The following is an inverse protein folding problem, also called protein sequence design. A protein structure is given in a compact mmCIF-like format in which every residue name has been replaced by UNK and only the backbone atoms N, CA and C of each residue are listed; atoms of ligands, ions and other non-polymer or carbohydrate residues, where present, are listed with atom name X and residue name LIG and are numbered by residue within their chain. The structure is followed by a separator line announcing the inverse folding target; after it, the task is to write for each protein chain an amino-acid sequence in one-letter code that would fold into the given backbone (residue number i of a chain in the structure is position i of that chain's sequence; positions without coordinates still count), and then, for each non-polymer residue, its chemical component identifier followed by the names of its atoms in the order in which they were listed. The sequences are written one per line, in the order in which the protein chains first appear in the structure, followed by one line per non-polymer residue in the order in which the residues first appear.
data_IF_499216527303
#
_entry.id   IF_499216527303
#
_cell.length_a   1.000
_cell.length_b   1.000
_cell.length_c   1.000
_cell.angle_alpha   90.00
_cell.angle_beta   90.00
_cell.angle_gamma   90.00
#
_symmetry.space_group_name_H-M   'P 1'
#
loop_
_entity.id
_entity.type
_entity.pdbx_description
1 polymer ?
#
# COMPACT_ATOMS: atom_id res chain seq x y z
N UNK A 1 -5.26 40.33 -73.05
CA UNK A 1 -4.64 40.22 -72.52
C UNK A 1 -5.02 39.46 -71.26
N UNK A 2 -5.08 38.03 -71.16
CA UNK A 2 -5.73 37.01 -70.00
C UNK A 2 -4.43 36.04 -69.70
N UNK A 3 -3.98 36.82 -68.34
CA UNK A 3 -3.10 35.66 -67.45
C UNK A 3 -3.49 34.70 -66.24
N UNK A 4 -3.72 33.57 -66.70
CA UNK A 4 -4.32 32.29 -65.97
C UNK A 4 -3.13 32.22 -64.90
N UNK A 5 -3.60 32.14 -63.85
CA UNK A 5 -2.65 32.05 -62.54
C UNK A 5 -3.41 30.22 -62.20
N UNK A 6 -2.52 29.66 -62.23
CA UNK A 6 -2.57 28.04 -61.98
C UNK A 6 -2.32 28.19 -59.94
N UNK A 7 -3.51 27.62 -59.81
CA UNK A 7 -2.95 27.33 -58.36
C UNK A 7 -2.40 25.98 -58.30
N UNK A 8 -0.92 25.81 -57.81
CA UNK A 8 -0.51 24.00 -57.70
C UNK A 8 -1.16 24.09 -56.05
N UNK A 9 -1.91 22.98 -56.28
CA UNK A 9 -2.06 22.22 -54.99
C UNK A 9 -0.95 21.17 -54.41
N UNK A 10 -0.59 21.76 -53.40
CA UNK A 10 0.34 20.79 -52.73
C UNK A 10 -0.18 19.61 -51.78
N UNK A 11 -0.18 18.70 -52.22
CA UNK A 11 -0.35 17.89 -51.66
C UNK A 11 0.58 17.27 -50.70
N UNK A 12 0.29 17.44 -49.05
CA UNK A 12 0.82 17.31 -48.12
C UNK A 12 0.96 15.84 -47.75
N UNK A 13 1.53 14.82 -48.13
CA UNK A 13 1.65 13.68 -47.43
C UNK A 13 1.83 13.58 -46.11
N UNK A 14 0.52 13.28 -44.87
CA UNK A 14 0.61 13.02 -43.80
C UNK A 14 1.36 12.07 -43.62
N UNK A 15 2.58 11.79 -43.27
CA UNK A 15 3.11 10.00 -43.50
C UNK A 15 2.66 9.78 -41.35
N UNK A 16 1.66 9.07 -41.46
CA UNK A 16 1.15 8.67 -40.35
C UNK A 16 2.53 7.74 -39.61
N UNK A 17 3.29 8.15 -38.86
CA UNK A 17 4.51 7.34 -38.32
C UNK A 17 3.66 6.36 -37.12
N UNK A 18 3.54 5.53 -37.24
CA UNK A 18 2.61 4.13 -36.41
C UNK A 18 4.55 4.16 -35.55
N UNK A 19 3.87 4.86 -34.35
CA UNK A 19 5.36 4.51 -33.22
C UNK A 19 4.65 3.75 -32.73
N UNK A 20 5.67 2.50 -32.58
CA UNK A 20 5.08 1.35 -32.33
C UNK A 20 6.11 1.11 -31.09
N UNK A 21 5.63 1.40 -29.88
CA UNK A 21 5.94 1.77 -28.59
C UNK A 21 6.22 0.28 -28.91
N UNK A 22 7.40 -0.69 -28.79
CA UNK A 22 7.37 -1.33 -28.29
C UNK A 22 7.32 -1.38 -26.61
N UNK A 23 6.45 -1.68 -26.19
CA UNK A 23 6.84 -1.63 -24.31
C UNK A 23 7.54 -2.83 -23.99
N UNK A 24 8.74 -2.31 -23.84
CA UNK A 24 9.69 -3.47 -23.37
C UNK A 24 8.86 -4.21 -22.76
N UNK A 25 7.92 -5.19 -22.64
CA UNK A 25 7.46 -6.28 -21.70
C UNK A 25 9.23 -6.50 -20.77
N UNK A 26 9.57 -5.91 -19.48
CA UNK A 26 10.35 -6.04 -18.34
C UNK A 26 10.31 -7.54 -18.23
N UNK A 27 10.39 -8.13 -18.74
CA UNK A 27 10.50 -9.70 -18.13
C UNK A 27 10.42 -9.75 -16.69
N UNK A 28 10.31 -9.71 -15.61
CA UNK A 28 10.16 -9.40 -13.85
C UNK A 28 9.84 -10.87 -14.31
N UNK A 29 11.38 -11.42 -13.95
CA UNK A 29 11.96 -13.07 -13.60
C UNK A 29 11.53 -13.11 -11.75
N UNK A 30 10.54 -13.51 -11.87
CA UNK A 30 9.23 -14.24 -10.69
C UNK A 30 10.40 -15.38 -10.54
N UNK A 31 11.39 -15.82 -9.48
CA UNK A 31 12.48 -16.36 -9.45
C UNK A 31 11.97 -17.55 -8.72
N UNK A 32 11.04 -17.17 -7.52
CA UNK A 32 10.09 -18.37 -6.77
C UNK A 32 9.05 -17.97 -6.09
N UNK A 33 8.36 -18.66 -6.32
CA UNK A 33 7.13 -18.22 -5.54
C UNK A 33 6.79 -19.69 -4.41
N UNK A 34 6.43 -19.11 -3.00
CA UNK A 34 6.41 -20.39 -2.29
C UNK A 34 5.53 -19.68 -0.86
N UNK A 35 4.98 -20.45 -0.55
CA UNK A 35 3.71 -20.51 0.95
C UNK A 35 4.90 -20.33 2.07
N UNK A 36 5.10 -18.76 2.72
CA UNK A 36 5.90 -18.21 3.92
C UNK A 36 5.26 -18.96 4.90
N UNK A 37 3.91 -18.73 4.78
CA UNK A 37 3.00 -19.13 6.06
C UNK A 37 1.52 -19.19 6.34
N UNK A 38 0.88 -20.08 6.47
CA UNK A 38 -0.57 -20.66 6.59
C UNK A 38 -1.26 -20.42 7.58
N UNK A 39 -2.20 -19.68 8.05
CA UNK A 39 -3.25 -19.57 9.30
C UNK A 39 -3.28 -20.50 10.09
N UNK A 40 -3.84 -21.22 9.29
CA UNK A 40 -4.10 -22.97 10.10
C UNK A 40 -2.76 -23.39 10.68
N UNK A 41 -1.74 -22.85 10.45
CA UNK A 41 -0.52 -23.48 11.17
C UNK A 41 -0.18 -22.93 12.54
N UNK A 42 -1.09 -21.52 12.83
CA UNK A 42 -1.34 -20.67 13.84
C UNK A 42 -2.84 -20.73 14.72
N UNK A 43 -3.70 -21.18 14.38
CA UNK A 43 -5.53 -21.59 14.32
C UNK A 43 -5.76 -20.38 14.22
N UNK A 44 -5.34 -19.35 12.93
CA UNK A 44 -5.80 -17.76 12.43
C UNK A 44 -6.30 -17.79 11.06
N UNK A 45 -7.06 -16.93 10.88
CA UNK A 45 -7.65 -16.51 9.60
C UNK A 45 -7.85 -15.20 8.90
N UNK A 46 -7.46 -15.27 7.52
CA UNK A 46 -7.83 -13.64 6.97
C UNK A 46 -6.47 -12.95 7.59
N UNK A 47 -5.14 -13.67 6.96
CA UNK A 47 -3.97 -12.81 6.85
C UNK A 47 -4.08 -11.64 5.79
N UNK A 48 -3.59 -10.74 6.83
CA UNK A 48 -3.91 -9.33 5.94
C UNK A 48 -2.74 -8.33 5.90
N UNK A 49 -2.06 -7.23 7.39
CA UNK A 49 -1.18 -6.58 6.93
C UNK A 49 0.27 -7.28 7.50
N UNK A 50 1.40 -6.72 6.45
CA UNK A 50 2.30 -7.38 6.60
C UNK A 50 3.33 -6.40 7.56
N UNK A 51 4.05 -6.56 8.66
CA UNK A 51 5.03 -5.49 8.82
C UNK A 51 7.13 -6.26 8.58
N UNK A 52 7.93 -5.55 8.43
CA UNK A 52 9.37 -6.03 8.44
C UNK A 52 9.72 -5.54 9.38
N UNK A 53 10.77 -6.29 10.78
CA UNK A 53 11.75 -5.68 11.33
C UNK A 53 12.80 -6.56 10.71
N UNK A 54 14.07 -6.59 10.92
CA UNK A 54 15.33 -7.00 10.33
C UNK A 54 15.51 -8.26 10.74
N UNK A 55 14.89 -9.15 11.71
CA UNK A 55 14.69 -10.34 11.73
C UNK A 55 13.40 -11.02 11.64
N UNK A 56 12.71 -10.54 11.43
CA UNK A 56 11.24 -11.26 12.06
C UNK A 56 9.99 -10.47 10.62
N UNK A 57 9.19 -11.26 10.03
CA UNK A 57 8.17 -10.76 9.09
C UNK A 57 7.34 -10.49 10.26
N UNK A 58 5.90 -9.72 10.35
CA UNK A 58 5.09 -9.77 11.39
C UNK A 58 3.85 -9.76 10.42
N UNK A 59 2.35 -10.27 11.10
CA UNK A 59 1.33 -10.45 10.31
C UNK A 59 0.13 -10.48 11.07
N UNK A 60 -0.55 -9.41 10.83
CA UNK A 60 -1.95 -9.29 11.38
C UNK A 60 -2.95 -11.03 10.71
N UNK A 61 -3.61 -11.58 11.58
CA UNK A 61 -4.94 -12.25 10.95
C UNK A 61 -6.09 -11.65 11.78
N UNK A 62 -7.06 -10.89 10.76
CA UNK A 62 -8.17 -10.66 11.63
C UNK A 62 -9.16 -11.58 11.55
N UNK A 63 -8.79 -12.74 11.37
CA UNK A 63 -9.82 -14.11 12.33
C UNK A 63 -11.66 -13.49 12.01
N UNK A 64 -11.92 -12.96 10.99
CA UNK A 64 -13.35 -12.44 10.98
C UNK A 64 -13.71 -11.61 12.13
N UNK A 65 -12.53 -11.05 12.91
CA UNK A 65 -13.36 -10.01 13.45
C UNK A 65 -13.89 -8.96 13.23
N UNK A 66 -14.71 -7.97 13.87
CA UNK A 66 -15.76 -6.65 13.04
C UNK A 66 -14.92 -5.65 13.71
N UNK A 67 -14.63 -4.98 12.45
CA UNK A 67 -13.52 -3.68 11.85
C UNK A 67 -14.50 -2.57 12.35
N UNK A 68 -15.61 -2.43 13.23
CA UNK A 68 -16.06 -1.42 14.39
C UNK A 68 -15.43 -1.76 15.57
N UNK A 69 -15.17 -3.06 16.11
CA UNK A 69 -14.38 -3.55 17.21
C UNK A 69 -15.53 -4.12 18.17
N UNK A 70 -16.64 -4.02 17.62
CA UNK A 70 -18.02 -4.59 18.28
C UNK A 70 -17.68 -6.09 18.66
N UNK A 71 -16.78 -6.80 18.12
CA UNK A 71 -16.94 -8.59 18.50
C UNK A 71 -15.43 -8.95 17.63
N UNK A 72 -15.08 -10.17 18.31
CA UNK A 72 -14.30 -10.88 18.05
C UNK A 72 -12.52 -10.49 18.06
N UNK A 73 -11.40 -10.96 17.79
CA UNK A 73 -10.24 -10.47 18.06
C UNK A 73 -9.21 -11.24 16.68
N UNK A 74 -8.72 -10.00 16.50
CA UNK A 74 -6.88 -10.79 15.66
C UNK A 74 -5.97 -11.42 16.33
N UNK A 75 -5.45 -12.02 15.51
CA UNK A 75 -4.49 -12.39 15.97
C UNK A 75 -2.76 -11.80 14.82
N UNK A 76 -1.89 -11.35 15.81
CA UNK A 76 -0.76 -11.03 15.31
C UNK A 76 0.34 -12.09 15.84
N UNK A 77 1.23 -12.36 14.63
CA UNK A 77 2.03 -13.63 14.63
C UNK A 77 3.34 -13.15 13.94
N UNK A 78 4.72 -13.06 15.07
CA UNK A 78 5.97 -12.45 14.79
C UNK A 78 6.75 -13.81 13.92
N UNK A 79 6.76 -14.16 13.02
CA UNK A 79 7.62 -15.53 12.50
C UNK A 79 8.98 -14.94 12.29
N UNK A 80 10.00 -16.07 12.27
CA UNK A 80 11.59 -15.93 11.45
C UNK A 80 11.51 -15.57 10.02
N UNK A 81 12.25 -15.00 9.54
CA UNK A 81 12.15 -14.97 8.48
C UNK A 81 12.55 -16.37 7.56
N UNK A 82 12.62 -17.63 7.92
CA UNK A 82 12.00 -18.72 7.22
C UNK A 82 11.06 -19.03 7.73
N UNK A 83 10.14 -18.21 8.12
CA UNK A 83 8.34 -19.06 8.04
C UNK A 83 8.30 -19.34 9.55
N UNK A 84 9.39 -19.78 10.06
CA UNK A 84 9.02 -20.34 11.80
C UNK A 84 8.58 -19.48 12.72
N UNK A 85 7.61 -19.59 13.52
CA UNK A 85 6.90 -18.97 14.45
C UNK A 85 7.57 -18.76 15.49
N UNK A 86 7.88 -17.43 16.01
CA UNK A 86 8.58 -16.71 17.09
C UNK A 86 7.52 -16.64 18.60
N UNK A 87 6.33 -15.80 18.11
CA UNK A 87 5.79 -15.63 18.98
C UNK A 87 3.94 -15.13 18.72
N UNK A 88 2.94 -15.25 19.28
CA UNK A 88 1.69 -14.84 18.61
C UNK A 88 1.12 -13.92 19.93
N UNK A 89 0.47 -13.21 19.38
CA UNK A 89 -0.60 -12.48 20.25
C UNK A 89 -1.64 -11.91 19.81
N UNK A 90 -2.83 -12.01 21.44
CA UNK A 90 -4.62 -12.44 20.54
C UNK A 90 -4.71 -10.44 21.09
N UNK A 91 -5.70 -9.81 20.14
CA UNK A 91 -6.13 -8.17 20.31
C UNK A 91 -7.24 -8.53 20.26
N UNK A 92 -7.90 -7.88 20.69
CA UNK A 92 -9.43 -7.54 21.10
C UNK A 92 -9.75 -6.44 19.59
N UNK A 93 -10.98 -7.07 18.45
CA UNK A 93 -10.93 -6.28 17.71
C UNK A 93 -10.53 -6.78 16.75
N UNK A 94 -10.83 -5.96 15.51
CA UNK A 94 -10.20 -5.95 13.91
C UNK A 94 -8.54 -5.33 13.66
N UNK A 95 -7.50 -5.76 13.61
CA UNK A 95 -5.88 -5.24 13.55
C UNK A 95 -6.08 -5.41 11.79
N UNK A 96 -6.05 -4.23 11.33
CA UNK A 96 -5.94 -3.76 9.53
C UNK A 96 -4.58 -3.37 9.69
N UNK A 97 -4.18 -2.23 10.23
CA UNK A 97 -2.72 -1.38 10.12
C UNK A 97 -1.88 -2.11 10.88
N UNK A 98 -0.46 -2.74 10.97
CA UNK A 98 0.11 -3.41 11.36
C UNK A 98 1.81 -2.51 10.41
N UNK A 99 2.53 -2.40 11.43
CA UNK A 99 4.10 -1.21 10.95
C UNK A 99 4.77 -1.73 12.50
N UNK A 100 6.06 -1.66 11.73
CA UNK A 100 7.14 -1.64 12.93
C UNK A 100 7.94 -0.31 13.12
N UNK A 101 7.89 0.38 14.26
CA UNK A 101 8.44 1.40 14.24
C UNK A 101 10.17 1.35 14.59
N UNK A 102 10.84 2.33 13.22
CA UNK A 102 12.07 1.63 13.01
C UNK A 102 12.76 2.70 14.02
N UNK A 103 12.26 3.59 14.90
CA UNK A 103 12.93 4.21 15.73
C UNK A 103 12.91 3.69 17.37
N UNK A 104 12.05 2.90 17.45
CA UNK A 104 11.92 2.16 18.78
C UNK A 104 11.86 0.26 18.90
N UNK A 105 11.30 -0.07 17.56
CA UNK A 105 11.69 -1.35 17.37
C UNK A 105 9.86 -2.15 17.84
N UNK A 106 9.08 -1.26 18.70
CA UNK A 106 7.54 -1.62 18.57
C UNK A 106 7.08 -1.63 17.27
N UNK A 107 6.37 -2.48 17.64
CA UNK A 107 5.32 -3.07 16.66
C UNK A 107 3.85 -2.62 16.83
N UNK A 108 2.99 -1.52 15.98
CA UNK A 108 2.08 -0.60 16.19
C UNK A 108 0.98 -1.76 15.39
N UNK A 109 -0.22 -1.83 16.29
CA UNK A 109 -1.28 -2.57 15.32
C UNK A 109 -2.41 -1.62 15.95
N UNK A 110 -3.10 -0.79 14.85
CA UNK A 110 -4.02 -0.23 14.78
C UNK A 110 -5.38 -0.93 14.60
N UNK A 111 -6.16 -0.39 15.26
CA UNK A 111 -7.34 -1.85 15.42
C UNK A 111 -9.08 -0.82 14.80
N UNK A 112 -9.36 -1.52 14.40
CA UNK A 112 -10.95 -1.44 14.62
C UNK A 112 -11.02 -0.11 13.26
N UNK A 113 -10.42 -0.37 12.13
CA UNK A 113 -10.75 1.18 11.23
C UNK A 113 -12.25 1.69 10.68
N UNK A 114 -13.30 0.85 10.90
CA UNK A 114 -14.22 1.24 10.57
C UNK A 114 -15.15 1.72 11.45
N UNK A 115 -14.36 1.94 12.75
CA UNK A 115 -15.09 3.06 14.32
C UNK A 115 -14.46 2.19 15.10
N UNK A 116 -14.50 3.06 16.08
CA UNK A 116 -13.85 2.81 17.77
C UNK A 116 -12.76 2.56 17.32
N UNK A 117 -11.57 2.85 16.72
CA UNK A 117 -10.45 3.52 16.76
C UNK A 117 -9.65 3.21 18.03
N UNK A 118 -8.58 1.95 17.91
CA UNK A 118 -7.38 2.16 18.52
C UNK A 118 -5.98 2.15 18.58
N UNK A 119 -5.24 2.22 19.34
CA UNK A 119 -3.55 1.88 19.25
C UNK A 119 -3.60 0.51 20.36
N UNK A 120 -2.62 -0.25 19.84
CA UNK A 120 -1.81 -1.77 20.49
C UNK A 120 -0.70 -1.72 19.83
N UNK A 121 0.17 -1.55 21.47
CA UNK A 121 1.77 -1.75 21.19
C UNK A 121 1.96 -3.22 21.26
N UNK A 122 3.02 -3.64 20.20
CA UNK A 122 3.87 -4.94 20.98
C UNK A 122 5.33 -4.45 20.93
N UNK A 123 5.99 -4.58 21.94
CA UNK A 123 7.31 -4.65 22.54
C UNK A 123 8.04 -6.14 22.06
N UNK A 124 8.88 -6.47 21.04
CA UNK A 124 9.39 -7.47 20.32
C UNK A 124 10.57 -8.05 21.86
N UNK A 125 11.17 -7.04 22.63
CA UNK A 125 12.39 -7.70 23.30
C UNK A 125 11.59 -8.04 24.73
N UNK A 126 10.79 -7.76 25.41
CA UNK A 126 10.10 -7.69 26.35
C UNK A 126 8.32 -8.78 25.98
N UNK A 127 7.66 -8.92 24.84
CA UNK A 127 6.82 -9.92 24.51
C UNK A 127 5.82 -9.24 25.22
N UNK A 128 5.78 -8.05 24.87
CA UNK A 128 5.00 -7.15 26.10
C UNK A 128 3.88 -6.88 24.84
N UNK A 129 2.70 -6.69 24.79
CA UNK A 129 1.27 -6.04 24.61
C UNK A 129 1.30 -4.79 25.70
N UNK A 130 0.67 -3.95 25.16
CA UNK A 130 0.26 -2.55 26.07
C UNK A 130 -0.90 -1.91 24.94
N UNK A 131 -1.53 -1.15 25.63
CA UNK A 131 -2.96 -0.76 25.06
C UNK A 131 -3.96 -1.73 25.41
N UNK A 132 -5.13 -1.52 24.93
CA UNK A 132 -5.72 -0.44 23.73
C UNK A 132 -5.70 1.07 24.07
N UNK A 133 -5.40 2.20 23.12
CA UNK A 133 -4.85 2.95 23.87
C UNK A 133 -5.84 4.21 22.39
N UNK A 134 -6.57 5.00 23.36
CA UNK A 134 -7.58 5.50 22.25
C UNK A 134 -7.30 6.34 21.48
N UNK A 135 -7.99 6.82 20.77
CA UNK A 135 -7.86 8.63 19.75
C UNK A 135 -8.98 9.44 20.60
N UNK A 136 -8.37 10.72 20.79
CA UNK A 136 -8.98 11.78 21.20
C UNK A 136 -10.34 12.40 21.25
N UNK A 137 -10.41 11.96 19.80
CA UNK A 137 -11.55 12.07 18.83
C UNK A 137 -11.89 10.32 18.06
N UNK A 138 -13.06 10.05 18.46
CA UNK A 138 -13.40 8.76 18.43
C UNK A 138 -14.74 8.68 17.16
N UNK A 139 -14.16 8.33 16.23
CA UNK A 139 -16.13 7.68 15.24
C UNK A 139 -16.38 6.56 15.42
N UNK A 140 -17.84 5.81 15.59
CA UNK A 140 -18.30 4.77 15.35
C UNK A 140 -18.74 4.30 14.12
N UNK A 141 -18.02 4.76 12.43
CA UNK A 141 -18.37 4.26 11.67
C UNK A 141 -16.92 5.23 10.77
N UNK A 142 -15.69 5.45 11.28
CA UNK A 142 -14.29 5.78 10.73
C UNK A 142 -13.43 5.68 11.78
N UNK A 143 -12.36 5.09 11.49
CA UNK A 143 -10.88 5.06 12.38
C UNK A 143 -9.51 5.17 11.33
N UNK A 144 -8.62 4.66 11.57
CA UNK A 144 -7.35 4.16 11.52
C UNK A 144 -7.04 3.02 10.82
N UNK A 145 -6.78 3.23 9.59
CA UNK A 145 -6.20 2.01 9.10
C UNK A 145 -4.81 1.73 9.11
N UNK A 146 -4.07 2.50 8.32
CA UNK A 146 -2.78 2.37 8.33
C UNK A 146 -1.70 2.94 8.82
N UNK A 147 -0.41 3.42 9.53
CA UNK A 147 0.51 4.05 10.00
C UNK A 147 1.90 4.03 9.23
N UNK A 148 1.78 5.42 8.69
CA UNK A 148 3.70 5.23 8.21
C UNK A 148 4.73 6.47 9.43
N UNK A 149 5.56 5.87 9.11
CA UNK A 149 6.56 6.89 9.74
C UNK A 149 8.24 7.40 9.06
N UNK A 150 7.81 8.53 9.44
CA UNK A 150 8.63 9.15 8.61
C UNK A 150 9.24 10.39 9.77
N UNK A 151 10.71 10.20 9.73
CA UNK A 151 11.56 10.97 10.32
C UNK A 151 11.00 10.78 12.16
N UNK A 152 10.52 11.99 12.46
CA UNK A 152 9.99 12.03 13.85
C UNK A 152 8.47 12.20 14.13
N UNK A 153 7.83 12.35 12.23
CA UNK A 153 6.38 11.94 12.35
C UNK A 153 6.25 11.03 12.30
N UNK A 154 4.25 10.68 12.59
CA UNK A 154 3.49 9.14 12.59
C UNK A 154 2.19 10.27 11.94
N UNK A 155 2.37 9.35 10.83
CA UNK A 155 1.05 9.71 9.69
C UNK A 155 0.44 8.61 9.94
N UNK A 156 -1.18 8.88 9.94
CA UNK A 156 -2.23 7.24 9.82
C UNK A 156 -3.27 8.33 8.67
N UNK A 157 -3.49 6.91 7.71
CA UNK A 157 -4.48 7.03 7.22
C UNK A 157 -5.86 6.72 7.69
N UNK A 158 -6.78 7.26 7.48
CA UNK A 158 -8.69 7.67 8.28
C UNK A 158 -9.44 7.38 7.05
N UNK A 159 -10.04 6.15 7.01
CA UNK A 159 -10.77 5.45 6.51
C UNK A 159 -12.18 5.78 6.47
N UNK A 160 -12.90 5.79 5.44
CA UNK A 160 -14.60 6.29 5.14
C UNK A 160 -15.38 7.35 5.46
N UNK A 161 -14.28 8.48 4.61
CA UNK A 161 -14.22 10.19 4.71
C UNK A 161 -15.89 10.17 4.19
N UNK A 162 -16.96 10.75 4.51
CA UNK A 162 -17.89 11.01 4.00
C UNK A 162 -18.14 12.42 3.55
N UNK A 163 -17.57 13.24 3.74
CA UNK A 163 -17.42 14.52 3.13
C UNK A 163 -16.10 15.06 3.11
N UNK A 164 -16.11 16.19 1.61
CA UNK A 164 -15.24 16.33 0.91
C UNK A 164 -13.99 16.84 2.25
N UNK A 165 -14.61 17.22 3.63
CA UNK A 165 -13.74 18.11 4.37
C UNK A 165 -13.86 16.99 5.51
N UNK A 166 -13.42 15.87 5.29
CA UNK A 166 -13.63 14.79 6.45
C UNK A 166 -11.41 14.31 6.10
N UNK A 167 -10.82 13.86 6.86
CA UNK A 167 -9.70 14.05 6.73
C UNK A 167 -9.51 12.55 6.34
N UNK A 168 -7.96 12.17 5.36
CA UNK A 168 -7.91 10.97 5.24
C UNK A 168 -6.60 10.78 5.10
N UNK A 169 -5.82 11.82 5.55
CA UNK A 169 -4.09 11.14 6.30
C UNK A 169 -4.35 12.50 7.32
N UNK A 170 -3.67 11.98 8.57
CA UNK A 170 -3.55 13.19 9.84
C UNK A 170 -2.15 12.62 10.38
N UNK A 171 -1.22 13.91 10.71
CA UNK A 171 -0.64 13.59 11.74
C UNK A 171 -0.59 13.30 13.33
N UNK A 172 -0.27 12.40 14.02
CA UNK A 172 -0.19 12.46 15.10
C UNK A 172 0.71 13.20 15.86
N UNK A 173 -0.23 13.98 16.85
CA UNK A 173 0.37 15.47 17.93
C UNK A 173 1.73 15.07 18.71
N UNK A 174 1.11 13.60 19.58
CA UNK A 174 1.40 13.21 20.98
C UNK A 174 1.26 11.44 20.66
N UNK A 175 2.20 10.85 21.11
CA UNK A 175 2.10 9.10 21.87
C UNK A 175 1.50 8.94 22.92
N UNK A 176 1.07 10.01 23.72
CA UNK A 176 0.22 10.14 24.89
C UNK A 176 -0.98 9.22 24.73
N UNK A 177 -1.71 8.81 25.87
CA UNK A 177 -3.65 8.07 25.98
C UNK A 177 -4.31 9.81 26.66
N UNK A 178 -4.99 10.06 26.02
CA UNK A 178 -5.47 9.34 24.06
C UNK A 178 -4.80 9.91 23.53
N UNK A 179 -4.50 9.55 22.35
CA UNK A 179 -3.48 9.92 20.86
C UNK A 179 -4.48 10.88 20.53
N UNK A 180 -3.69 12.06 20.25
CA UNK A 180 -4.01 13.41 19.78
C UNK A 180 -3.56 13.56 18.04
N UNK A 181 -4.39 13.59 17.20
CA UNK A 181 -3.97 13.90 15.55
C UNK A 181 -4.03 15.61 14.99
N UNK A 182 -3.84 15.64 13.71
CA UNK A 182 -4.37 16.89 13.30
C UNK A 182 -4.36 16.72 11.93
N UNK A 183 -5.67 16.85 10.88
CA UNK A 183 -5.75 16.92 9.42
C UNK A 183 -4.67 17.30 8.87
N UNK A 184 -4.27 16.69 7.59
CA UNK A 184 -3.43 17.49 6.72
C UNK A 184 -3.29 17.06 5.51
N UNK A 185 -4.71 15.91 5.14
CA UNK A 185 -4.65 15.82 3.49
C UNK A 185 -6.27 15.73 3.93
N UNK A 186 -7.33 16.16 2.97
CA UNK A 186 -8.45 15.79 3.20
C UNK A 186 -8.92 15.14 1.80
N UNK A 187 -10.52 14.94 2.08
CA UNK A 187 -10.93 13.64 0.74
C UNK A 187 -11.21 14.77 -0.38
N UNK A 188 -12.01 16.24 -0.38
CA UNK A 188 -11.97 17.09 -1.36
C UNK A 188 -10.35 17.56 -1.81
N UNK A 189 -9.21 17.32 -1.29
CA UNK A 189 -8.39 17.66 -2.19
C UNK A 189 -7.71 17.88 -2.79
N UNK A 190 -7.85 18.53 -4.13
CA UNK A 190 -7.16 18.24 -5.40
C UNK A 190 -5.61 18.26 -5.47
N UNK A 191 -5.61 16.91 -6.33
CA UNK A 191 -3.84 16.91 -6.89
C UNK A 191 -3.43 17.01 -8.36
N UNK A 192 -2.40 16.95 -8.98
CA UNK A 192 -1.58 16.71 -10.58
C UNK A 192 -1.84 14.89 -10.75
N UNK A 193 -3.05 15.12 -11.47
CA UNK A 193 -2.79 13.92 -12.21
C UNK A 193 -1.54 13.21 -12.80
N UNK A 194 -0.93 12.10 -12.60
CA UNK A 194 0.30 11.50 -12.91
C UNK A 194 0.27 10.99 -14.26
N UNK A 195 -1.02 10.76 -14.32
CA UNK A 195 -1.09 10.37 -16.25
C UNK A 195 -1.19 11.41 -17.50
N UNK A 196 -2.06 12.42 -16.65
CA UNK A 196 -2.01 13.39 -17.53
C UNK A 196 -0.82 14.92 -17.82
N UNK A 197 -1.06 14.88 -16.39
CA UNK A 197 0.10 16.37 -16.01
C UNK A 197 -0.66 16.86 -15.59
N UNK A 198 -1.68 16.93 -15.54
CA UNK A 198 -3.35 18.05 -15.40
C UNK A 198 -3.04 18.70 -14.06
N UNK A 199 -2.57 19.62 -13.56
CA UNK A 199 -2.80 20.41 -12.28
C UNK A 199 -4.63 20.75 -11.27
N UNK A 200 -4.64 20.59 -10.27
CA UNK A 200 -5.52 21.03 -9.55
C UNK A 200 -7.00 19.76 -10.26
N UNK A 201 -6.78 18.73 -10.08
CA UNK A 201 -7.21 17.63 -10.91
C UNK A 201 -8.58 16.91 -9.30
N UNK A 202 -9.72 16.89 -9.29
CA UNK A 202 -10.13 16.47 -7.87
C UNK A 202 -9.67 14.97 -8.19
N UNK A 203 -9.41 14.64 -6.54
CA UNK A 203 -8.91 12.94 -6.18
C UNK A 203 -10.32 12.08 -5.93
N UNK A 204 -9.81 11.18 -5.97
CA UNK A 204 -11.28 10.20 -5.26
C UNK A 204 -10.19 9.18 -4.63
N UNK A 205 -10.76 9.52 -3.30
CA UNK A 205 -10.61 8.78 -1.81
C UNK A 205 -11.98 8.37 -0.87
N UNK A 206 -12.16 7.66 -1.07
CA UNK A 206 -13.86 6.96 -0.35
C UNK A 206 -13.59 6.15 0.24
N UNK A 207 -12.12 5.27 0.24
CA UNK A 207 -11.76 4.28 0.99
C UNK A 207 -10.11 4.08 1.22
N UNK A 208 -9.70 5.23 2.02
CA UNK A 208 -8.59 5.48 2.41
C UNK A 208 -7.50 4.26 2.97
N UNK A 209 -6.97 3.40 2.64
CA UNK A 209 -6.37 2.27 2.75
C UNK A 209 -4.87 2.17 3.39
N UNK A 210 -3.78 1.52 2.92
CA UNK A 210 -2.75 1.39 3.47
C UNK A 210 -1.92 2.50 2.74
N UNK A 211 -0.81 3.04 3.99
CA UNK A 211 -0.31 4.14 4.10
C UNK A 211 1.28 3.62 4.02
N UNK A 212 2.08 4.35 3.27
CA UNK A 212 3.69 4.08 3.21
C UNK A 212 4.69 5.26 2.68
N UNK A 213 5.74 4.59 2.66
CA UNK A 213 6.80 5.88 2.19
C UNK A 213 6.90 5.56 0.88
N UNK A 214 7.35 6.71 -0.21
CA UNK A 214 8.36 6.45 -1.25
C UNK A 214 9.13 6.37 -1.10
N UNK A 215 10.65 6.08 -2.22
CA UNK A 215 11.88 6.09 -1.73
C UNK A 215 12.41 7.59 -1.25
N UNK A 216 11.86 8.58 -2.04
CA UNK A 216 12.06 10.37 -2.08
C UNK A 216 11.70 10.20 -0.11
N UNK A 217 11.06 9.39 0.25
CA UNK A 217 10.44 9.98 1.94
C UNK A 217 8.99 10.90 1.71
N UNK A 218 8.15 10.55 0.51
CA UNK A 218 7.35 11.39 0.75
C UNK A 218 5.48 10.19 0.89
N UNK A 219 4.63 10.38 1.62
CA UNK A 219 3.62 9.38 2.05
C UNK A 219 2.74 8.89 0.34
N UNK A 220 2.61 7.88 0.32
CA UNK A 220 1.81 7.04 -0.70
C UNK A 220 0.76 6.31 -0.08
N UNK A 221 -0.34 6.92 -0.23
CA UNK A 221 -2.07 6.23 0.33
C UNK A 221 -2.54 5.56 -0.87
N UNK A 222 -3.00 4.45 -0.67
CA UNK A 222 -3.86 3.38 -1.86
C UNK A 222 -5.42 3.83 -1.05
N UNK A 223 -6.37 3.81 -2.12
CA UNK A 223 -7.53 3.99 -1.72
C UNK A 223 -8.44 3.02 -2.37
N UNK A 224 -8.87 1.66 -1.84
CA UNK A 224 -9.24 0.57 -1.98
C UNK A 224 -10.57 0.75 -3.28
N UNK A 225 -11.56 1.59 -2.92
CA UNK A 225 -12.48 1.39 -3.83
C UNK A 225 -12.59 2.01 -5.53
N UNK A 226 -11.53 3.34 -5.09
CA UNK A 226 -11.20 4.18 -6.47
C UNK A 226 -9.84 3.66 -7.21
N UNK A 227 -9.47 2.51 -6.77
CA UNK A 227 -8.38 1.95 -7.16
C UNK A 227 -7.07 3.25 -7.79
N UNK A 228 -6.89 4.08 -6.49
CA UNK A 228 -6.50 5.31 -6.34
C UNK A 228 -5.45 5.30 -5.81
N UNK A 229 -4.05 5.61 -6.01
CA UNK A 229 -2.47 6.09 -5.23
C UNK A 229 -2.67 7.69 -5.13
N UNK A 230 -2.53 7.87 -3.80
CA UNK A 230 -2.16 9.26 -3.71
C UNK A 230 -0.80 9.79 -2.96
N UNK A 231 -0.16 10.52 -3.67
CA UNK A 231 1.15 10.55 -3.29
C UNK A 231 0.78 11.77 -2.49
N UNK A 232 1.76 12.23 -1.36
CA UNK A 232 2.08 13.67 -0.76
C UNK A 232 3.43 13.60 0.06
N UNK A 233 3.77 14.77 -1.34
CA UNK A 233 5.25 15.66 -1.04
C UNK A 233 5.34 16.82 0.12
N UNK A 234 6.16 16.22 1.07
CA UNK A 234 6.81 17.66 1.83
C UNK A 234 5.72 17.44 3.23
N UNK A 235 4.98 15.95 3.48
CA UNK A 235 3.75 15.84 4.40
C UNK A 235 3.49 16.62 5.98
N UNK A 236 2.51 17.51 5.84
CA UNK A 236 2.51 18.02 7.17
C UNK A 236 3.60 19.65 6.98
N UNK A 237 3.45 19.76 6.14
CA UNK A 237 4.89 20.95 5.83
C UNK A 237 3.90 22.25 4.88
N UNK A 238 4.34 24.05 4.98
CA UNK A 238 3.65 24.60 4.36
C UNK A 238 3.74 24.36 2.63
N UNK A 239 4.75 23.91 2.38
CA UNK A 239 5.33 23.43 1.13
C UNK A 239 4.92 22.30 0.91
N UNK A 240 3.56 21.11 1.24
CA UNK A 240 2.95 19.72 0.25
C UNK A 240 2.44 19.89 -0.53
N UNK A 241 2.48 18.79 -1.13
CA UNK A 241 2.00 18.78 -2.68
C UNK A 241 1.05 17.84 -2.71
N UNK A 242 0.03 17.30 -3.31
CA UNK A 242 -0.80 16.45 -4.00
C UNK A 242 -0.68 15.76 -5.11
N UNK A 243 -0.45 14.78 -5.50
CA UNK A 243 -0.80 14.25 -6.81
C UNK A 243 -0.99 12.96 -6.71
N UNK A 244 -1.92 12.17 -7.60
CA UNK A 244 -2.61 11.06 -7.58
C UNK A 244 -2.24 10.40 -8.89
N UNK A 245 -2.39 8.78 -9.25
CA UNK A 245 -2.13 7.60 -10.44
C UNK A 245 -3.63 7.24 -9.95
N UNK A 246 -4.56 7.27 -10.95
CA UNK A 246 -5.66 5.88 -10.92
C UNK A 246 -5.03 4.57 -11.88
N UNK A 247 -5.16 3.69 -11.11
CA UNK A 247 -4.75 2.22 -11.48
C UNK A 247 -5.63 1.58 -12.69
N UNK A 248 -5.17 1.20 -13.74
CA UNK A 248 -6.11 0.55 -14.72
C UNK A 248 -5.72 -0.67 -15.23
N UNK A 249 -6.51 -1.61 -15.16
CA UNK A 249 -6.83 -2.82 -16.01
C UNK A 249 -6.90 -2.45 -17.35
N UNK A 250 -5.44 -3.10 -17.61
CA UNK A 250 -4.74 -3.39 -19.04
C UNK A 250 -6.25 -4.03 -20.37
N UNK A 251 -6.53 -4.70 -19.51
CA UNK A 251 -7.70 -5.56 -20.61
C UNK A 251 -9.28 -4.16 -20.73
N UNK A 252 -9.61 -3.46 -19.98
CA UNK A 252 -10.78 -2.73 -20.15
C UNK A 252 -10.26 -1.00 -19.93
N UNK A 253 -9.22 -0.83 -19.80
CA UNK A 253 -8.97 0.70 -19.27
C UNK A 253 -9.88 1.03 -18.18
N UNK A 254 -10.56 0.37 -17.70
CA UNK A 254 -11.32 0.76 -16.64
C UNK A 254 -10.38 1.23 -15.18
N UNK A 255 -10.71 1.77 -14.06
CA UNK A 255 -10.18 1.67 -13.01
C UNK A 255 -10.28 0.57 -12.18
N UNK A 256 -8.88 0.06 -11.60
CA UNK A 256 -9.14 -1.05 -10.70
C UNK A 256 -9.83 -1.28 -9.46
N UNK A 257 -10.72 -1.85 -8.66
CA UNK A 257 -10.19 -1.94 -6.81
C UNK A 257 -10.41 -2.69 -6.18
N UNK A 258 -10.58 -2.44 -5.08
CA UNK A 258 -9.69 -3.34 -4.05
C UNK A 258 -8.03 -3.11 -4.34
N UNK A 259 -7.62 -2.45 -4.13
CA UNK A 259 -6.39 -1.74 -4.43
C UNK A 259 -6.04 -1.42 -2.97
N UNK A 260 -5.53 -2.59 -2.02
CA UNK A 260 -5.30 -2.73 -0.80
C UNK A 260 -3.75 -2.02 -0.24
N UNK A 261 -2.83 -2.45 -0.94
CA UNK A 261 -1.40 -1.88 -0.61
C UNK A 261 -0.61 -1.80 -2.07
N UNK A 262 0.43 -0.38 -1.73
CA UNK A 262 1.43 -0.48 -3.24
C UNK A 262 3.35 -0.35 -1.85
N UNK A 263 3.40 -0.36 -2.86
CA UNK A 263 5.21 -0.69 -2.25
C UNK A 263 6.23 -0.47 -3.95
N UNK A 264 7.09 0.18 -3.47
CA UNK A 264 8.41 0.55 -4.37
C UNK A 264 9.47 -0.92 -3.97
N UNK A 265 9.68 -1.25 -5.30
CA UNK A 265 11.15 -2.11 -5.45
C UNK A 265 12.39 -1.19 -4.99
N UNK A 266 13.06 -1.13 -3.71
CA UNK A 266 14.08 -0.56 -3.56
C UNK A 266 15.77 -0.99 -4.08
N UNK A 267 15.81 -2.20 -4.60
CA UNK A 267 16.51 -2.88 -5.11
C UNK A 267 15.73 -3.73 -6.22
N UNK A 268 17.35 -4.15 -7.17
CA UNK A 268 16.82 -5.02 -8.63
C UNK A 268 16.33 -6.37 -8.16
N UNK A 269 16.90 -6.86 -6.90
CA UNK A 269 16.72 -8.20 -6.24
C UNK A 269 15.99 -8.16 -4.79
N UNK A 270 15.10 -9.03 -4.94
CA UNK A 270 14.00 -8.74 -3.36
C UNK A 270 13.15 -10.28 -3.39
N UNK A 271 12.42 -10.05 -1.81
CA UNK A 271 11.60 -10.69 -1.78
C UNK A 271 10.11 -9.95 -1.42
N UNK A 272 9.21 -10.09 -1.91
CA UNK A 272 7.74 -9.75 -1.94
C UNK A 272 7.18 -10.64 -0.89
N UNK A 273 6.66 -9.47 0.41
CA UNK A 273 6.02 -10.78 1.43
C UNK A 273 4.50 -10.13 0.91
N UNK A 274 3.73 -11.22 0.58
CA UNK A 274 1.92 -10.53 0.09
C UNK A 274 0.74 -11.48 0.93
N UNK A 275 0.26 -10.92 1.78
CA UNK A 275 -1.03 -11.65 2.28
C UNK A 275 -2.10 -12.24 1.30
N UNK A 276 -2.05 -13.54 1.28
CA UNK A 276 -3.41 -14.06 -0.21
C UNK A 276 -4.29 -14.75 0.91
N UNK A 277 -5.09 -13.63 1.13
CA UNK A 277 -6.25 -13.55 2.65
C UNK A 277 -7.20 -14.45 2.21
N UNK A 278 -8.01 -14.62 1.21
CA UNK A 278 -8.83 -15.73 0.88
C UNK A 278 -8.56 -17.08 0.64
N UNK A 279 -6.88 -17.05 0.28
CA UNK A 279 -6.29 -18.21 0.50
C UNK A 279 -6.03 -18.80 1.99
N UNK A 280 -5.69 -17.79 2.82
CA UNK A 280 -5.84 -18.36 4.19
C UNK A 280 -3.81 -18.42 4.24
N UNK A 281 -3.12 -17.28 3.52
CA UNK A 281 -1.54 -18.16 3.56
C UNK A 281 -1.08 -16.56 3.10
N UNK A 282 0.60 -16.68 3.64
CA UNK A 282 1.34 -15.27 3.44
C UNK A 282 2.27 -16.15 2.30
N UNK A 283 2.59 -15.46 0.66
CA UNK A 283 3.46 -15.83 0.12
C UNK A 283 4.68 -14.80 0.22
N UNK A 284 5.55 -15.72 -0.31
CA UNK A 284 7.27 -15.86 -0.30
C UNK A 284 7.58 -15.46 -1.84
N UNK A 285 7.60 -14.41 -2.66
CA UNK A 285 7.68 -14.59 -3.86
C UNK A 285 9.14 -13.53 -4.10
N UNK A 286 10.29 -14.63 -4.56
CA UNK A 286 11.61 -13.88 -4.93
C UNK A 286 11.73 -13.72 -6.04
N UNK A 287 11.89 -12.17 -5.99
CA UNK A 287 12.10 -11.25 -7.56
C UNK A 287 13.56 -10.83 -8.10
N UNK A 288 14.17 -11.24 -9.33
CA UNK A 288 15.09 -10.36 -10.02
C UNK A 288 15.21 -9.79 -11.30
N UNK A 289 16.34 -8.65 -11.43
CA UNK A 289 16.50 -8.00 -11.98
C UNK A 289 15.09 -7.16 -12.36
N UNK A 290 14.58 -6.83 -11.23
CA UNK A 290 13.57 -6.04 -10.84
C UNK A 290 13.78 -4.51 -11.34
N UNK A 291 13.64 -3.09 -11.87
CA UNK A 291 14.69 -1.65 -12.01
C UNK A 291 14.12 -1.35 -10.88
N UNK A 292 15.14 -0.88 -10.41
CA UNK A 292 14.69 -0.67 -8.87
C UNK A 292 14.05 1.28 -9.50
N UNK A 293 13.23 1.43 -8.12
CA UNK A 293 11.85 2.25 -8.47
C UNK A 293 10.44 1.74 -8.99
N UNK A 294 10.11 0.24 -9.56
CA UNK A 294 9.44 0.25 -9.93
C UNK A 294 8.28 0.10 -8.66
N UNK A 295 7.08 0.17 -8.98
CA UNK A 295 5.67 0.23 -7.96
C UNK A 295 5.29 -0.96 -8.39
N UNK A 296 5.18 -1.44 -7.27
CA UNK A 296 3.88 -2.84 -7.30
C UNK A 296 2.58 -2.37 -6.23
N UNK A 297 1.51 -3.20 -6.69
CA UNK A 297 0.25 -2.76 -5.53
C UNK A 297 -0.40 -4.83 -5.73
N UNK A 298 -0.72 -4.75 -4.61
CA UNK A 298 -2.03 -5.75 -4.37
C UNK A 298 -3.44 -5.09 -4.77
N UNK A 299 -3.85 -5.91 -5.82
CA UNK A 299 -5.14 -5.29 -6.34
C UNK A 299 -5.93 -6.48 -6.45
N UNK A 300 -7.14 -6.17 -5.30
CA UNK A 300 -8.44 -7.05 -5.21
C UNK A 300 -9.05 -7.78 -6.16
N UNK A 301 -9.65 -6.93 -6.99
CA UNK A 301 -10.60 -7.36 -8.39
C UNK A 301 -9.80 -7.74 -9.26
N UNK A 302 -8.36 -7.87 -9.45
CA UNK A 302 -7.80 -8.62 -10.25
C UNK A 302 -7.11 -9.79 -9.77
N UNK A 303 -7.11 -9.60 -8.54
CA UNK A 303 -6.80 -10.99 -8.20
C UNK A 303 -5.33 -10.92 -8.42
N UNK A 304 -4.50 -10.31 -8.47
CA UNK A 304 -2.82 -9.96 -8.74
C UNK A 304 -2.29 -9.06 -8.12
N UNK A 305 -0.79 -9.85 -7.89
CA UNK A 305 0.16 -8.57 -7.24
C UNK A 305 0.73 -7.81 -9.05
N UNK A 306 0.76 -7.03 -9.43
CA UNK A 306 0.98 -6.16 -10.40
C UNK A 306 1.72 -5.15 -10.02
N UNK A 307 2.19 -4.68 -11.26
CA UNK A 307 3.63 -3.83 -11.76
C UNK A 307 2.72 -2.65 -12.04
N UNK A 308 2.76 -1.43 -11.78
CA UNK A 308 2.17 -0.18 -11.78
C UNK A 308 3.24 0.56 -12.86
N UNK A 309 2.71 0.86 -14.21
CA UNK A 309 3.18 2.28 -15.00
C UNK A 309 2.99 3.56 -14.04
N UNK A 310 3.88 3.83 -13.34
CA UNK A 310 3.85 5.31 -13.02
C UNK A 310 3.00 6.50 -13.88
N UNK A 311 3.14 6.18 -15.35
CA UNK A 311 2.89 7.23 -16.28
C UNK A 311 1.58 7.27 -16.53
N UNK A 312 1.21 5.68 -16.62
CA UNK A 312 -0.30 5.66 -17.25
C UNK A 312 -1.50 5.25 -16.49
N UNK A 313 -0.62 4.54 -15.31
CA UNK A 313 -1.62 4.13 -14.35
C UNK A 313 -1.75 2.50 -14.58
N UNK A 314 -1.59 2.00 -15.62
CA UNK A 314 -1.89 0.64 -16.46
C UNK A 314 -0.89 -0.30 -15.50
N UNK A 315 -1.76 -1.50 -15.27
CA UNK A 315 -1.22 -2.29 -14.72
C UNK A 315 -0.79 -3.65 -15.40
N UNK A 316 0.42 -4.48 -15.16
CA UNK A 316 1.03 -5.50 -15.27
C UNK A 316 0.91 -6.62 -14.78
N UNK A 317 0.39 -7.95 -14.68
CA UNK A 317 0.82 -8.58 -13.64
C UNK A 317 2.16 -9.28 -13.44
N UNK A 318 2.09 -9.75 -12.26
CA UNK A 318 3.50 -10.11 -11.48
C UNK A 318 3.32 -11.49 -11.09
N UNK A 319 1.92 -11.52 -10.14
CA UNK A 319 1.45 -13.08 -10.12
C UNK A 319 -0.06 -12.82 -10.09
N UNK A 320 -0.51 -13.69 -10.73
CA UNK A 320 -1.49 -14.06 -10.85
C UNK A 320 -2.89 -14.97 -10.21
N UNK A 321 -4.00 -15.18 -9.93
CA UNK A 321 -4.51 -16.21 -9.59
C UNK A 321 -4.25 -16.03 -7.86
N UNK A 322 -4.44 -15.12 -7.68
CA UNK A 322 -4.52 -14.69 -5.51
C UNK A 322 -5.79 -14.93 -5.58
N UNK A 323 -6.45 -14.59 -3.93
CA UNK A 323 -7.86 -15.01 -3.95
C UNK A 323 -7.66 -13.60 -2.98
N UNK A 324 -7.95 -12.03 -2.91
CA UNK A 324 -8.28 -11.60 -2.24
C UNK A 324 -6.60 -11.10 -1.60
N UNK A 325 -5.75 -10.30 -2.29
CA UNK A 325 -4.47 -10.08 -2.07
C UNK A 325 -4.74 -9.03 -1.52
N UNK A 326 -3.64 -9.12 -0.05
CA UNK A 326 -4.22 -7.68 0.71
C UNK A 326 -2.49 -7.29 0.79
N UNK A 327 -1.89 -6.64 2.28
CA UNK A 327 -0.82 -6.27 2.77
C UNK A 327 0.43 -7.01 2.09
N UNK A 328 1.25 -5.96 1.50
CA UNK A 328 2.50 -6.34 0.45
C UNK A 328 3.93 -5.54 1.19
N UNK A 329 4.93 -6.46 1.28
CA UNK A 329 6.35 -5.63 1.28
C UNK A 329 7.12 -6.13 0.67
N UNK A 330 8.41 -5.14 0.63
CA UNK A 330 8.74 -5.38 -0.07
C UNK A 330 10.70 -5.76 0.57
N UNK A 331 11.62 -6.84 0.53
CA UNK A 331 12.70 -6.67 1.29
C UNK A 331 13.60 -6.85 0.08
N UNK A 332 14.55 -5.74 0.16
CA UNK A 332 15.84 -5.47 -0.57
C UNK A 332 17.01 -6.78 -0.41
N UNK A 333 17.15 -7.61 -1.46
CA UNK A 333 18.42 -8.49 -0.72
C UNK A 333 19.79 -7.82 -1.42
N UNK A 334 20.99 -7.98 -0.60
CA UNK A 334 22.02 -7.33 -0.58
C UNK A 334 22.90 -8.00 -1.17
N UNK A 335 24.29 -7.79 -1.70
CA UNK A 335 24.86 -8.78 -2.90
C UNK A 335 25.58 -9.85 -1.66
N UNK A 336 25.79 -9.40 -0.54
CA UNK A 336 25.87 -10.71 0.55
C UNK A 336 25.39 -11.83 0.62
N UNK A 337 24.43 -11.70 0.28
CA UNK A 337 23.26 -12.92 0.76
C UNK A 337 23.47 -14.33 -0.20
N UNK A 338 24.54 -13.62 -1.31
CA UNK A 338 24.61 -14.54 -2.07
C UNK A 338 25.81 -15.60 -1.75
N UNK A 339 26.38 -15.44 -0.44
CA UNK A 339 27.51 -16.60 0.11
C UNK A 339 26.86 -17.41 0.99
N UNK A 340 25.62 -17.27 1.64
CA UNK A 340 25.04 -18.21 2.42
C UNK A 340 24.86 -19.46 2.35
N UNK A 341 24.52 -19.53 0.58
CA UNK A 341 23.48 -20.37 0.56
C UNK A 341 24.07 -21.67 -0.93
N UNK A 342 25.93 -22.24 -1.12
CA UNK A 342 26.91 -22.42 -1.01
C UNK A 342 27.05 -23.58 -0.32
#
# INVERSE_FOLDING_TARGET
MNYLFAKKISRIAIASILLTMASSAFAQDVRRITTFATGTAVSATGPDSIALSRNSVWVSYTNGADSTGLSGSSTIVQYKLNGGVRHSYSISGSVDGLKVDPRTGRVWALQNQDGNSTLSLINPKGHRLSGPIPYAVTSATQGYDDVAFRLDQVFLSYTNPASPTDPIIQLLQNGSDPLVVTPIVFRGTNGTNLATGQANQPTSQNDPDSLKLTPTGDLILSSGDDGQLLFVGQPGTSNQSVSFLTLLDPNTGLAVSGLDDAVFATARRGTFYLADTGNNRVLKIEVDHIPVGSLFASIGSLNELAVVDIHTGLTTPLVSNLNGPHGLEFVPHTDDDENDNQ
#
